data_IF_257960454459
#
_entry.id   IF_257960454459
#
_cell.length_a   1.000
_cell.length_b   1.000
_cell.length_c   1.000
_cell.angle_alpha   90.00
_cell.angle_beta   90.00
_cell.angle_gamma   90.00
#
_symmetry.space_group_name_H-M   'P 1'
#
loop_
_entity.id
_entity.type
_entity.pdbx_description
1 polymer ?
#
# COMPACT_ATOMS: atom_id res chain seq x y z
N UNK A 1 0.17 -23.21 6.81
CA UNK A 1 1.30 -22.74 5.50
C UNK A 1 1.16 -21.43 5.48
N UNK A 2 2.16 -20.89 5.17
CA UNK A 2 2.32 -19.19 4.55
C UNK A 2 2.79 -18.79 3.21
N UNK A 3 3.93 -19.18 2.82
CA UNK A 3 4.50 -19.24 1.89
C UNK A 3 4.37 -19.49 0.77
N UNK A 4 3.56 -18.84 -0.28
CA UNK A 4 3.02 -19.02 -1.40
C UNK A 4 3.64 -19.63 -2.44
N UNK A 5 3.56 -20.06 -3.04
CA UNK A 5 4.40 -20.67 -4.61
C UNK A 5 2.92 -20.52 -5.93
N UNK A 6 3.29 -19.79 -6.60
CA UNK A 6 2.57 -19.93 -8.36
C UNK A 6 2.49 -21.41 -8.37
N UNK A 7 1.25 -21.72 -8.86
CA UNK A 7 0.25 -23.08 -9.48
C UNK A 7 1.40 -22.73 -10.71
N UNK A 8 2.22 -24.46 -11.59
CA UNK A 8 2.73 -24.65 -12.26
C UNK A 8 4.55 -23.78 -12.52
N UNK A 9 4.18 -22.57 -12.32
CA UNK A 9 5.83 -21.94 -12.00
C UNK A 9 6.80 -22.55 -11.11
N UNK A 10 6.21 -23.08 -9.76
CA UNK A 10 6.64 -23.33 -8.72
C UNK A 10 7.50 -24.62 -8.16
N UNK A 11 7.06 -25.20 -9.43
CA UNK A 11 6.89 -27.10 -9.51
C UNK A 11 7.98 -27.95 -8.96
N UNK A 12 9.13 -26.71 -9.81
CA UNK A 12 10.40 -27.31 -9.82
C UNK A 12 11.06 -27.19 -8.05
N UNK A 13 10.57 -26.10 -7.62
CA UNK A 13 10.80 -25.93 -5.70
C UNK A 13 9.89 -26.64 -5.30
N UNK A 14 8.88 -27.34 -5.34
CA UNK A 14 8.23 -28.01 -4.67
C UNK A 14 8.57 -29.55 -5.03
N UNK A 15 9.03 -30.06 -6.27
CA UNK A 15 10.03 -31.04 -6.41
C UNK A 15 11.28 -30.92 -5.18
N UNK A 16 12.01 -30.27 -5.22
CA UNK A 16 13.07 -29.81 -4.39
C UNK A 16 12.98 -30.22 -2.87
N UNK A 17 11.83 -29.35 -2.18
CA UNK A 17 11.33 -29.31 -0.72
C UNK A 17 10.33 -30.25 -0.65
N UNK A 18 10.09 -31.72 -1.67
CA UNK A 18 9.30 -32.66 -1.45
C UNK A 18 7.47 -32.53 -0.93
N UNK A 19 7.38 -31.10 -1.63
CA UNK A 19 5.62 -30.73 -1.39
C UNK A 19 4.88 -31.26 -2.38
N UNK A 20 3.39 -31.43 -2.47
CA UNK A 20 2.37 -31.64 -3.03
C UNK A 20 2.55 -30.24 -4.89
N UNK A 21 1.92 -31.03 -5.56
CA UNK A 21 1.97 -30.22 -6.91
C UNK A 21 0.56 -29.40 -6.76
N UNK A 22 -0.53 -29.60 -5.83
CA UNK A 22 -1.66 -28.89 -5.77
C UNK A 22 -1.74 -27.67 -4.32
N UNK A 23 -0.56 -27.86 -3.91
CA UNK A 23 -0.42 -27.18 -2.62
C UNK A 23 0.06 -25.75 -2.78
N UNK A 24 -1.01 -24.61 -2.83
CA UNK A 24 -0.75 -23.17 -2.87
C UNK A 24 -0.17 -22.76 -1.81
N UNK A 25 -0.07 -22.99 -0.94
CA UNK A 25 0.41 -22.49 0.26
C UNK A 25 1.29 -23.52 1.02
N UNK A 26 3.01 -23.15 1.41
CA UNK A 26 4.13 -23.95 1.52
C UNK A 26 4.25 -23.93 3.36
N UNK A 27 4.36 -24.81 4.49
CA UNK A 27 5.44 -24.28 5.84
C UNK A 27 6.56 -24.02 5.26
N UNK A 28 7.33 -23.17 6.32
CA UNK A 28 8.48 -22.77 6.02
C UNK A 28 9.71 -23.93 6.46
N UNK A 29 9.04 -25.14 7.62
CA UNK A 29 10.04 -26.06 7.78
C UNK A 29 10.37 -27.12 6.53
N UNK A 30 9.43 -27.16 5.72
CA UNK A 30 9.54 -27.88 4.44
C UNK A 30 10.88 -27.17 3.53
N UNK A 31 11.38 -26.07 3.21
CA UNK A 31 12.31 -25.49 3.11
C UNK A 31 13.79 -25.79 3.54
N UNK A 32 13.59 -26.69 4.84
CA UNK A 32 15.20 -26.79 5.21
C UNK A 32 15.16 -28.03 5.50
N UNK A 33 16.20 -29.02 5.76
CA UNK A 33 16.53 -30.08 6.24
C UNK A 33 16.01 -30.69 7.11
N UNK A 34 16.19 -31.67 8.05
CA UNK A 34 16.56 -32.36 9.02
C UNK A 34 17.37 -31.50 9.83
N UNK A 35 18.57 -31.36 9.31
CA UNK A 35 19.83 -30.75 9.60
C UNK A 35 19.80 -29.16 9.59
N UNK A 36 18.56 -28.87 9.15
CA UNK A 36 18.49 -27.17 9.21
C UNK A 36 19.12 -26.48 8.40
N UNK A 37 19.44 -27.05 7.09
CA UNK A 37 20.14 -26.60 5.77
C UNK A 37 19.47 -26.16 5.26
N UNK A 38 19.36 -25.21 4.33
CA UNK A 38 18.56 -24.56 3.32
C UNK A 38 17.96 -25.41 2.39
N UNK A 39 17.44 -25.44 1.52
CA UNK A 39 17.38 -26.26 0.20
C UNK A 39 18.14 -25.68 -1.13
N UNK A 40 17.09 -24.59 -0.68
CA UNK A 40 17.14 -23.35 -2.38
C UNK A 40 18.58 -22.59 -2.09
N UNK A 41 19.78 -23.08 -0.93
CA UNK A 41 20.64 -22.09 -1.28
C UNK A 41 21.25 -22.68 -2.10
N UNK A 42 21.54 -23.95 -2.94
CA UNK A 42 22.56 -24.28 -4.06
C UNK A 42 22.18 -23.73 -5.47
N UNK A 43 21.02 -23.14 -5.51
CA UNK A 43 20.27 -22.86 -6.45
C UNK A 43 20.10 -21.42 -7.02
N UNK A 44 20.68 -20.84 -5.64
CA UNK A 44 20.67 -18.97 -5.55
C UNK A 44 21.41 -18.11 -6.06
N UNK A 45 22.77 -19.03 -6.08
CA UNK A 45 23.99 -18.33 -5.96
C UNK A 45 24.15 -17.78 -7.78
N UNK A 46 23.90 -18.61 -8.60
CA UNK A 46 23.72 -18.30 -10.14
C UNK A 46 22.87 -17.78 -10.39
N UNK A 47 21.22 -17.83 -9.80
CA UNK A 47 19.79 -17.12 -9.95
C UNK A 47 20.61 -15.14 -9.29
N UNK A 48 21.15 -15.19 -8.38
CA UNK A 48 21.43 -13.63 -7.92
C UNK A 48 22.79 -13.00 -8.72
N UNK A 49 23.53 -14.03 -9.40
CA UNK A 49 24.81 -13.04 -9.93
C UNK A 49 24.22 -12.56 -11.43
N UNK A 50 23.26 -13.69 -12.24
CA UNK A 50 22.58 -13.28 -13.45
C UNK A 50 21.87 -12.20 -13.33
N UNK A 51 21.83 -10.92 -14.63
CA UNK A 51 21.50 -9.53 -14.38
C UNK A 51 20.17 -9.73 -14.44
N UNK A 52 19.93 -10.49 -15.86
CA UNK A 52 18.44 -10.67 -16.52
C UNK A 52 18.14 -12.00 -16.16
N UNK A 53 17.55 -12.21 -14.36
CA UNK A 53 17.06 -13.76 -14.45
C UNK A 53 16.28 -14.35 -15.35
N UNK A 54 16.42 -15.77 -15.54
CA UNK A 54 14.68 -16.64 -16.31
C UNK A 54 13.88 -17.17 -15.47
N UNK A 55 12.67 -17.20 -16.17
CA UNK A 55 11.77 -17.55 -15.45
C UNK A 55 12.04 -18.32 -14.07
N UNK A 56 12.87 -19.24 -14.03
CA UNK A 56 13.13 -19.94 -13.19
C UNK A 56 13.53 -19.42 -12.01
N UNK A 57 14.99 -19.04 -12.29
CA UNK A 57 15.50 -17.68 -11.38
C UNK A 57 15.01 -16.66 -10.73
N UNK A 58 13.82 -16.30 -11.41
CA UNK A 58 12.99 -15.47 -11.12
C UNK A 58 12.28 -15.78 -9.58
N UNK A 59 11.57 -17.25 -10.45
CA UNK A 59 10.44 -17.75 -9.15
C UNK A 59 11.08 -18.35 -8.09
N UNK A 60 12.58 -18.91 -8.22
CA UNK A 60 13.30 -18.79 -7.20
C UNK A 60 13.94 -17.76 -6.00
N UNK A 61 14.36 -16.72 -6.71
CA UNK A 61 14.60 -15.40 -6.33
C UNK A 61 13.59 -14.73 -4.97
N UNK A 62 12.04 -14.97 -5.73
CA UNK A 62 10.89 -14.34 -5.12
C UNK A 62 10.60 -15.31 -4.02
N UNK A 63 10.82 -16.29 -4.33
CA UNK A 63 10.64 -17.78 -2.88
C UNK A 63 11.59 -17.40 -1.61
N UNK A 64 12.87 -17.61 -2.21
CA UNK A 64 13.87 -17.07 -1.53
C UNK A 64 13.27 -15.68 -0.34
N UNK A 65 13.54 -14.97 -1.05
CA UNK A 65 12.88 -13.69 -0.49
C UNK A 65 11.37 -13.83 0.56
N UNK A 66 10.43 -14.54 0.08
CA UNK A 66 9.51 -14.80 1.11
C UNK A 66 9.70 -15.88 2.09
N UNK A 67 10.64 -17.09 2.29
CA UNK A 67 11.55 -17.82 3.02
C UNK A 67 12.15 -16.74 4.20
N UNK A 68 13.26 -16.10 3.61
CA UNK A 68 13.73 -15.33 4.06
C UNK A 68 12.93 -14.14 4.99
N UNK A 69 12.13 -14.02 4.56
CA UNK A 69 11.04 -12.72 5.22
C UNK A 69 10.39 -13.05 6.54
N UNK A 70 9.55 -14.62 6.40
CA UNK A 70 9.12 -15.10 7.40
C UNK A 70 9.88 -15.75 8.61
N UNK A 71 10.94 -16.24 8.10
CA UNK A 71 12.31 -16.66 8.75
C UNK A 71 12.81 -15.57 9.75
N UNK A 72 13.03 -14.41 9.14
CA UNK A 72 13.50 -13.06 9.79
C UNK A 72 12.89 -12.73 10.51
N UNK A 73 11.13 -12.24 10.38
CA UNK A 73 9.77 -12.11 11.35
C UNK A 73 10.33 -12.93 12.74
N UNK A 74 9.87 -14.45 12.58
CA UNK A 74 9.65 -15.47 13.37
C UNK A 74 11.21 -15.43 14.59
N UNK A 75 12.28 -15.08 13.76
CA UNK A 75 13.69 -15.05 14.41
C UNK A 75 13.33 -13.75 15.73
N UNK A 76 13.08 -12.77 15.34
CA UNK A 76 12.67 -11.32 15.55
C UNK A 76 14.25 -10.47 15.53
N UNK A 77 14.88 -11.06 14.07
CA UNK A 77 15.78 -10.19 13.60
C UNK A 77 14.88 -8.82 12.68
N UNK A 78 14.27 -9.46 12.23
CA UNK A 78 13.79 -7.97 11.36
C UNK A 78 12.77 -6.66 12.07
N UNK A 79 12.15 -7.48 12.90
CA UNK A 79 11.37 -6.60 13.94
C UNK A 79 12.23 -5.46 15.13
N UNK A 80 11.98 -4.34 14.73
CA UNK A 80 13.17 -3.69 16.07
C UNK A 80 11.96 -3.11 17.22
N UNK A 81 11.61 -3.91 18.02
CA UNK A 81 10.82 -3.97 19.10
C UNK A 81 11.32 -3.10 20.52
N UNK A 82 12.39 -3.16 21.42
CA UNK A 82 12.79 -2.59 22.05
C UNK A 82 13.03 -1.46 22.29
N UNK A 83 13.26 -0.22 22.86
CA UNK A 83 14.11 0.69 22.93
C UNK A 83 15.35 0.81 23.71
N UNK A 84 16.37 1.18 23.15
CA UNK A 84 17.44 1.35 23.86
C UNK A 84 17.74 2.42 25.07
N UNK A 85 18.13 2.24 26.04
CA UNK A 85 17.57 3.06 27.04
C UNK A 85 18.63 4.92 27.30
N UNK A 86 18.36 5.28 27.18
CA UNK A 86 19.16 6.63 26.95
C UNK A 86 19.65 7.03 25.63
N UNK A 87 19.09 6.54 24.66
CA UNK A 87 19.60 7.06 23.33
C UNK A 87 19.32 8.28 22.69
N UNK A 88 20.28 9.30 22.09
CA UNK A 88 20.10 9.56 21.71
C UNK A 88 19.23 10.83 20.27
N UNK A 89 18.71 9.45 20.02
CA UNK A 89 18.25 9.15 18.71
C UNK A 89 17.00 7.92 18.76
N UNK A 90 16.34 7.94 20.01
CA UNK A 90 15.66 6.90 20.42
C UNK A 90 15.57 5.67 19.14
N UNK A 91 16.75 4.66 19.54
CA UNK A 91 16.58 3.84 18.70
C UNK A 91 16.04 2.37 19.17
N UNK A 92 15.61 1.51 18.31
CA UNK A 92 15.16 0.68 18.88
C UNK A 92 15.82 -0.50 18.15
N UNK A 93 16.07 -1.92 19.03
CA UNK A 93 16.84 -2.87 18.41
C UNK A 93 16.07 -4.07 18.66
N UNK A 94 16.34 -5.20 17.37
CA UNK A 94 15.31 -5.94 17.75
C UNK A 94 16.14 -7.24 18.90
N UNK A 95 15.57 -8.49 18.96
CA UNK A 95 15.70 -9.00 19.97
C UNK A 95 16.96 -10.05 19.11
N UNK A 96 17.56 -9.98 18.18
CA UNK A 96 18.55 -10.92 17.62
C UNK A 96 19.93 -9.89 17.87
N UNK A 97 19.74 -8.63 17.34
CA UNK A 97 20.65 -7.50 17.90
C UNK A 97 21.08 -7.77 18.88
N UNK A 98 20.55 -7.71 20.18
CA UNK A 98 20.84 -7.71 21.43
C UNK A 98 21.49 -8.87 21.81
N UNK A 99 21.42 -9.91 21.37
CA UNK A 99 21.92 -11.43 20.98
C UNK A 99 23.27 -11.19 20.80
N UNK A 100 23.56 -10.43 19.63
CA UNK A 100 24.80 -10.65 18.80
C UNK A 100 25.78 -9.53 19.40
N UNK A 101 25.23 -8.62 20.20
CA UNK A 101 25.91 -7.06 21.04
C UNK A 101 25.59 -7.21 22.31
N UNK A 102 26.10 -7.75 23.33
CA UNK A 102 25.50 -8.10 24.78
C UNK A 102 25.89 -6.44 25.02
N UNK A 103 26.64 -5.83 24.46
CA UNK A 103 26.90 -4.01 25.20
C UNK A 103 26.25 -2.95 24.96
N UNK A 104 25.06 -3.40 24.07
CA UNK A 104 24.34 -2.11 23.96
C UNK A 104 22.90 -1.99 25.27
N UNK A 105 22.63 -2.95 25.50
CA UNK A 105 22.04 -3.21 26.66
C UNK A 105 22.63 -3.25 28.37
N UNK A 106 23.13 -2.21 29.14
CA UNK A 106 23.76 -2.28 29.64
C UNK A 106 22.79 -3.34 31.20
N UNK A 107 21.36 -2.98 31.45
CA UNK A 107 20.43 -3.76 32.50
C UNK A 107 20.63 -4.68 32.05
N UNK A 108 21.05 -6.32 32.87
CA UNK A 108 21.06 -7.63 32.73
C UNK A 108 19.92 -7.85 32.84
N UNK A 109 18.85 -7.46 33.37
CA UNK A 109 16.89 -7.99 33.65
C UNK A 109 16.64 -7.93 32.53
N UNK A 110 15.94 -6.42 31.78
CA UNK A 110 16.19 -5.80 30.52
C UNK A 110 16.59 -6.75 29.10
N UNK A 111 18.07 -6.97 29.16
CA UNK A 111 19.08 -7.80 27.95
C UNK A 111 18.18 -9.23 28.00
N UNK A 112 18.16 -9.75 29.42
CA UNK A 112 17.18 -11.23 29.21
C UNK A 112 15.96 -11.06 28.87
N UNK A 113 15.46 -10.30 29.35
CA UNK A 113 14.29 -10.04 28.93
C UNK A 113 13.67 -9.57 27.06
N UNK A 114 14.49 -8.86 26.52
CA UNK A 114 14.38 -8.84 24.99
C UNK A 114 15.07 -10.65 24.35
N UNK A 115 15.79 -10.91 25.44
CA UNK A 115 16.33 -11.97 24.20
C UNK A 115 15.32 -13.07 24.50
N UNK A 116 14.72 -13.24 25.41
CA UNK A 116 13.80 -14.43 25.22
C UNK A 116 12.25 -14.03 24.90
N UNK A 117 11.89 -12.96 25.40
CA UNK A 117 10.28 -12.04 25.82
C UNK A 117 9.77 -12.19 24.79
N UNK A 118 10.16 -11.87 22.79
CA UNK A 118 9.66 -12.07 21.73
C UNK A 118 9.75 -13.53 21.31
N UNK A 119 10.37 -14.94 21.50
CA UNK A 119 10.26 -16.14 21.26
C UNK A 119 9.10 -16.58 22.50
N UNK A 120 9.17 -16.33 23.51
CA UNK A 120 8.03 -16.62 24.74
C UNK A 120 6.79 -15.94 23.98
N UNK A 121 6.64 -14.75 23.98
CA UNK A 121 5.69 -14.72 23.14
C UNK A 121 4.91 -15.53 22.07
N UNK A 122 5.22 -15.39 21.61
CA UNK A 122 5.43 -16.71 20.15
C UNK A 122 4.83 -17.67 20.38
N UNK A 123 5.48 -18.29 21.64
CA UNK A 123 5.71 -19.58 22.37
C UNK A 123 4.00 -19.46 22.72
N UNK A 124 3.52 -18.47 23.74
CA UNK A 124 2.16 -18.72 24.35
C UNK A 124 1.07 -17.90 23.12
N UNK A 125 1.72 -17.21 22.36
CA UNK A 125 0.66 -17.07 20.93
C UNK A 125 0.36 -18.84 20.06
N UNK A 126 1.22 -18.91 20.41
CA UNK A 126 0.71 -20.30 19.61
C UNK A 126 -0.25 -21.50 20.09
N UNK A 127 0.32 -21.67 21.83
CA UNK A 127 -0.64 -22.53 22.37
C UNK A 127 -1.95 -22.16 22.79
N UNK A 128 -2.25 -20.56 22.72
CA UNK A 128 -3.39 -19.80 22.60
C UNK A 128 -4.24 -20.15 21.55
N UNK A 129 -3.84 -20.19 20.31
CA UNK A 129 -4.21 -20.17 19.13
C UNK A 129 -4.59 -21.76 19.35
N UNK A 130 -4.32 -22.77 19.97
CA UNK A 130 -4.69 -24.17 20.04
C UNK A 130 -5.69 -24.25 21.23
N UNK A 131 -5.87 -23.46 22.55
CA UNK A 131 -6.97 -23.52 23.13
C UNK A 131 -7.68 -22.21 23.15
N UNK A 132 -7.87 -21.58 22.77
CA UNK A 132 -8.71 -20.25 22.31
C UNK A 132 -8.03 -19.70 23.31
N UNK A 133 -7.54 -19.23 24.13
CA UNK A 133 -7.32 -18.75 25.69
C UNK A 133 -5.63 -17.98 25.36
N UNK A 134 -5.83 -16.48 24.98
CA UNK A 134 -4.57 -15.59 24.70
C UNK A 134 -3.67 -14.72 25.84
N UNK A 135 -4.50 -15.05 27.15
CA UNK A 135 -4.24 -14.49 28.31
C UNK A 135 -2.83 -14.46 28.58
N UNK A 136 -1.91 -15.39 28.33
CA UNK A 136 -0.51 -15.63 28.58
C UNK A 136 0.28 -15.06 27.68
N UNK A 137 -0.08 -14.64 26.30
CA UNK A 137 0.24 -14.24 25.39
C UNK A 137 0.20 -12.25 25.40
N UNK A 138 -1.02 -12.19 25.99
CA UNK A 138 -1.40 -10.39 25.99
C UNK A 138 -0.38 -10.19 27.42
N UNK A 139 -0.47 -11.15 28.33
CA UNK A 139 0.40 -10.87 29.89
C UNK A 139 2.04 -10.25 29.03
N UNK A 140 2.77 -11.36 27.74
CA UNK A 140 3.69 -11.33 27.48
C UNK A 140 3.86 -9.89 26.74
N UNK A 141 2.94 -9.24 25.71
CA UNK A 141 2.47 -8.08 24.92
C UNK A 141 2.51 -6.94 25.80
N UNK A 142 1.51 -7.00 26.78
CA UNK A 142 1.73 -5.85 27.68
C UNK A 142 3.12 -5.40 28.15
N UNK A 143 3.90 -6.46 28.94
CA UNK A 143 5.03 -6.44 29.21
C UNK A 143 5.97 -5.75 28.08
N UNK A 144 5.90 -6.21 27.06
CA UNK A 144 6.64 -5.72 26.19
C UNK A 144 6.07 -3.60 25.86
N UNK A 145 4.97 -3.72 25.67
CA UNK A 145 4.49 -2.45 25.27
C UNK A 145 4.97 -1.77 26.99
N UNK A 146 4.90 -2.03 27.86
CA UNK A 146 5.37 -1.43 28.94
C UNK A 146 6.80 -0.79 28.98
N UNK A 147 7.58 -1.73 28.52
CA UNK A 147 9.30 -1.42 28.41
C UNK A 147 8.95 -0.08 26.94
N UNK A 148 8.49 -0.23 26.18
CA UNK A 148 8.44 0.40 25.17
C UNK A 148 7.97 2.03 25.47
N UNK A 149 6.81 1.93 26.46
CA UNK A 149 6.20 3.44 27.01
C UNK A 149 7.20 3.70 28.07
N UNK A 150 7.86 2.60 28.70
CA UNK A 150 8.85 3.32 29.43
C UNK A 150 9.93 3.64 29.37
N UNK A 151 10.83 3.04 28.00
CA UNK A 151 12.01 3.35 27.81
C UNK A 151 11.92 4.24 26.20
N UNK A 152 11.03 4.26 25.67
CA UNK A 152 10.73 4.88 24.13
C UNK A 152 9.76 6.07 24.40
N UNK A 153 8.93 6.61 25.61
CA UNK A 153 7.80 6.96 24.93
C UNK A 153 7.90 8.41 24.32
N UNK A 154 9.27 8.88 24.02
CA UNK A 154 9.51 10.24 23.22
C UNK A 154 8.81 9.91 21.84
N UNK A 155 8.94 8.56 21.30
CA UNK A 155 8.29 8.23 19.79
C UNK A 155 7.37 7.36 19.88
N UNK A 156 6.65 7.26 20.82
CA UNK A 156 5.45 6.42 21.35
C UNK A 156 4.27 7.42 20.18
N UNK A 157 3.48 6.60 19.37
CA UNK A 157 2.15 7.36 19.24
C UNK A 157 1.20 7.74 20.18
N UNK A 158 0.31 8.59 20.11
CA UNK A 158 -1.26 8.53 21.43
C UNK A 158 -2.09 7.28 21.03
N UNK A 159 -2.80 6.72 21.73
CA UNK A 159 -3.93 6.05 21.41
C UNK A 159 -4.84 6.35 20.35
N UNK A 160 -5.34 7.51 20.27
CA UNK A 160 -6.05 8.37 19.54
C UNK A 160 -5.12 7.81 17.92
N UNK A 161 -3.85 8.56 17.71
CA UNK A 161 -3.60 8.13 16.37
C UNK A 161 -3.27 6.83 16.34
N UNK A 162 -2.98 5.78 17.00
CA UNK A 162 -2.97 4.12 16.82
C UNK A 162 -4.42 4.09 16.06
N UNK A 163 -5.77 4.01 16.61
CA UNK A 163 -6.88 4.11 16.74
C UNK A 163 -6.94 4.28 15.32
N UNK A 164 -6.68 5.98 14.65
CA UNK A 164 -7.31 6.55 13.62
C UNK A 164 -6.37 5.98 12.61
N UNK A 165 -5.13 5.95 12.63
CA UNK A 165 -4.47 4.82 11.89
C UNK A 165 -4.97 2.95 11.38
N UNK A 166 -5.85 2.51 12.48
CA UNK A 166 -6.43 1.18 12.56
C UNK A 166 -7.58 1.66 11.43
N UNK A 167 -8.36 2.67 11.87
CA UNK A 167 -9.51 2.65 11.23
C UNK A 167 -9.21 2.89 10.03
N UNK A 168 -8.51 3.90 9.15
CA UNK A 168 -7.78 4.45 7.94
C UNK A 168 -7.21 3.23 7.48
N UNK A 169 -6.63 2.11 8.39
CA UNK A 169 -6.52 1.12 7.07
C UNK A 169 -7.62 -0.16 6.79
N UNK A 170 -8.21 -0.19 8.20
CA UNK A 170 -9.89 -0.95 7.76
C UNK A 170 -10.68 -0.70 6.68
N UNK A 171 -11.12 0.51 6.57
CA UNK A 171 -11.69 0.89 5.85
C UNK A 171 -11.27 1.35 4.04
N UNK A 172 -10.08 1.95 4.28
CA UNK A 172 -9.07 1.43 2.49
C UNK A 172 -9.76 2.49 1.83
N UNK A 173 -10.08 3.54 2.20
CA UNK A 173 -10.63 4.93 1.44
C UNK A 173 -10.39 4.68 0.01
N UNK A 174 -8.84 4.44 -0.47
CA UNK A 174 -8.51 4.67 -1.65
C UNK A 174 -8.89 3.56 -2.58
N UNK A 175 -8.88 2.41 -2.21
CA UNK A 175 -9.27 1.34 -2.89
C UNK A 175 -10.92 1.46 -2.80
N UNK A 176 -11.78 1.54 -2.00
CA UNK A 176 -13.09 1.97 -2.23
C UNK A 176 -13.02 3.51 -3.67
N UNK A 177 -12.58 4.25 -3.32
CA UNK A 177 -12.76 5.62 -4.24
C UNK A 177 -12.27 5.06 -5.61
N UNK A 178 -11.61 4.61 -6.49
CA UNK A 178 -10.96 3.84 -7.39
C UNK A 178 -12.45 3.70 -8.33
N UNK A 179 -12.71 2.57 -7.21
CA UNK A 179 -14.15 1.93 -7.73
C UNK A 179 -15.07 2.91 -8.17
N UNK A 180 -15.48 3.99 -7.02
CA UNK A 180 -16.56 4.41 -7.18
C UNK A 180 -16.82 5.72 -8.11
N UNK A 181 -14.97 6.12 -8.42
CA UNK A 181 -14.75 7.07 -9.53
C UNK A 181 -14.99 6.49 -10.97
N UNK A 182 -14.62 5.21 -10.98
CA UNK A 182 -15.13 4.05 -12.06
C UNK A 182 -16.28 3.74 -12.43
N UNK A 183 -17.33 3.80 -11.66
CA UNK A 183 -18.78 4.00 -11.54
C UNK A 183 -19.46 5.16 -12.44
N UNK A 184 -19.18 5.90 -11.20
CA UNK A 184 -19.75 7.44 -11.77
C UNK A 184 -19.31 7.70 -12.67
N UNK A 185 -18.23 7.93 -12.96
CA UNK A 185 -17.28 8.53 -14.24
C UNK A 185 -17.84 8.10 -15.55
N UNK A 186 -18.20 6.49 -15.84
CA UNK A 186 -18.05 6.11 -17.04
C UNK A 186 -19.36 5.79 -17.22
N UNK A 187 -20.39 5.73 -16.33
CA UNK A 187 -22.01 5.77 -16.55
C UNK A 187 -22.34 7.32 -17.03
N UNK A 188 -21.92 8.07 -16.11
CA UNK A 188 -22.07 9.61 -16.77
C UNK A 188 -21.64 9.99 -18.02
N UNK A 189 -20.41 9.52 -18.31
CA UNK A 189 -20.11 9.27 -19.77
C UNK A 189 -21.25 8.79 -20.68
N UNK A 190 -21.69 7.66 -20.39
CA UNK A 190 -22.62 6.81 -21.02
C UNK A 190 -23.97 7.57 -21.28
N UNK A 191 -24.73 8.16 -20.20
CA UNK A 191 -26.09 8.96 -20.19
C UNK A 191 -25.68 10.05 -21.04
N UNK A 192 -24.63 10.84 -21.09
CA UNK A 192 -24.18 12.03 -21.70
C UNK A 192 -24.29 11.66 -23.03
N UNK A 193 -23.51 10.24 -23.51
CA UNK A 193 -23.44 10.14 -25.14
C UNK A 193 -25.40 10.28 -25.38
N UNK A 194 -26.27 9.23 -24.70
CA UNK A 194 -27.57 8.86 -24.52
C UNK A 194 -27.88 10.30 -24.44
N UNK A 195 -28.07 11.52 -24.07
CA UNK A 195 -28.66 12.62 -24.25
C UNK A 195 -28.14 13.37 -25.16
N UNK A 196 -27.10 13.66 -26.41
CA UNK A 196 -27.17 13.87 -27.69
C UNK A 196 -28.35 13.09 -28.26
N UNK A 197 -28.90 11.51 -28.39
CA UNK A 197 -29.66 11.32 -28.83
C UNK A 197 -31.19 11.47 -28.45
N UNK A 198 -31.46 11.41 -27.42
CA UNK A 198 -32.53 11.71 -26.76
C UNK A 198 -32.55 12.57 -25.09
N UNK A 199 -32.97 13.71 -25.08
CA UNK A 199 -32.94 14.84 -24.07
C UNK A 199 -34.15 15.08 -23.47
N UNK A 200 -34.37 13.74 -22.50
CA UNK A 200 -35.47 14.00 -21.59
C UNK A 200 -35.23 14.18 -20.37
N UNK A 201 -36.32 14.62 -19.89
CA UNK A 201 -36.38 15.22 -17.95
C UNK A 201 -35.73 13.93 -17.17
N UNK A 202 -35.76 12.95 -17.46
CA UNK A 202 -34.91 11.66 -16.92
C UNK A 202 -33.65 11.76 -17.04
N UNK A 203 -32.74 11.93 -18.03
CA UNK A 203 -32.02 11.44 -18.51
C UNK A 203 -30.92 12.94 -18.24
N UNK A 204 -31.26 14.33 -17.87
CA UNK A 204 -30.93 15.59 -17.03
C UNK A 204 -30.50 15.32 -15.78
N UNK A 205 -31.64 14.65 -15.07
CA UNK A 205 -31.56 14.37 -13.65
C UNK A 205 -30.84 13.20 -13.08
N UNK A 206 -30.73 12.22 -13.82
CA UNK A 206 -29.50 11.05 -13.61
C UNK A 206 -27.95 11.78 -13.83
N UNK A 207 -27.38 12.81 -15.02
CA UNK A 207 -26.46 13.42 -15.17
C UNK A 207 -26.21 14.25 -14.03
N UNK A 208 -27.31 14.86 -13.18
CA UNK A 208 -27.26 15.54 -12.01
C UNK A 208 -26.91 14.68 -10.67
N UNK A 209 -27.20 13.80 -10.67
CA UNK A 209 -27.34 12.51 -9.73
C UNK A 209 -25.60 12.45 -9.83
N UNK A 210 -25.35 12.11 -10.91
CA UNK A 210 -24.03 10.95 -11.26
C UNK A 210 -22.75 12.17 -11.11
N UNK A 211 -23.11 13.69 -11.35
CA UNK A 211 -22.43 14.79 -10.90
C UNK A 211 -22.07 15.31 -9.17
N UNK A 212 -23.54 14.89 -8.80
CA UNK A 212 -23.08 15.29 -7.32
C UNK A 212 -22.56 13.85 -6.83
N UNK A 213 -22.78 12.62 -7.25
CA UNK A 213 -21.86 11.71 -6.55
C UNK A 213 -20.14 12.09 -7.14
N UNK A 214 -20.08 12.35 -7.89
CA UNK A 214 -18.31 12.97 -8.52
C UNK A 214 -18.02 14.01 -7.14
N UNK A 215 -18.92 15.11 -7.15
CA UNK A 215 -18.26 15.86 -6.05
C UNK A 215 -18.42 15.45 -4.76
N UNK A 216 -19.11 14.22 -4.20
CA UNK A 216 -19.03 13.71 -3.13
C UNK A 216 -17.70 12.89 -2.55
N UNK A 217 -17.23 12.20 -4.09
CA UNK A 217 -16.27 11.40 -4.21
C UNK A 217 -15.12 12.24 -4.35
N UNK A 218 -15.24 13.35 -4.80
CA UNK A 218 -13.97 13.85 -4.63
C UNK A 218 -13.74 15.15 -3.15
N UNK A 219 -15.27 15.17 -2.59
CA UNK A 219 -14.60 15.76 -1.01
C UNK A 219 -14.15 14.29 0.03
N UNK A 220 -14.74 12.72 -0.56
CA UNK A 220 -13.95 12.18 0.37
C UNK A 220 -12.27 11.52 0.45
N UNK A 221 -12.23 12.40 -0.97
CA UNK A 221 -11.05 12.14 -1.31
C UNK A 221 -10.11 13.04 -0.79
N UNK A 222 -10.74 14.03 -0.86
CA UNK A 222 -9.87 15.19 -0.13
C UNK A 222 -9.53 14.78 1.81
N UNK A 223 -10.88 14.28 2.19
CA UNK A 223 -10.54 14.04 3.62
C UNK A 223 -9.73 12.62 3.68
N UNK A 224 -9.87 11.67 2.74
CA UNK A 224 -8.67 10.85 2.96
C UNK A 224 -7.08 10.85 2.86
N UNK A 225 -6.82 12.11 2.10
CA UNK A 225 -5.58 12.99 2.36
C UNK A 225 -5.02 13.30 3.28
N UNK A 226 -6.21 14.38 4.27
CA UNK A 226 -6.11 15.08 5.24
C UNK A 226 -5.89 13.69 6.43
N UNK A 227 -6.68 12.78 6.07
CA UNK A 227 -6.13 11.96 7.56
C UNK A 227 -4.73 11.27 7.18
N UNK A 228 -5.00 10.85 6.26
CA UNK A 228 -3.64 10.40 5.91
C UNK A 228 -2.26 11.42 6.19
N UNK A 229 -2.32 12.59 6.12
CA UNK A 229 -1.20 13.68 6.99
C UNK A 229 -1.34 13.34 7.69
N UNK A 230 -2.42 13.23 8.63
CA UNK A 230 -2.51 13.50 10.49
C UNK A 230 -1.79 12.13 11.15
N UNK A 231 -1.99 11.43 10.08
CA UNK A 231 -1.78 9.60 10.60
C UNK A 231 0.17 9.80 10.31
N UNK A 232 0.43 10.01 8.58
CA UNK A 232 1.82 10.26 8.86
C UNK A 232 2.90 11.19 9.45
N UNK A 233 2.32 12.42 9.35
CA UNK A 233 2.76 13.63 10.29
C UNK A 233 4.02 14.42 9.62
N UNK A 234 3.47 14.11 7.91
CA UNK A 234 4.32 14.89 6.93
C UNK A 234 3.12 15.01 5.71
N UNK A 235 2.74 15.77 4.60
CA UNK A 235 1.90 15.69 3.65
C UNK A 235 2.08 14.44 2.65
N UNK A 236 1.30 13.88 2.32
CA UNK A 236 0.96 12.99 1.51
C UNK A 236 1.31 12.86 0.03
N UNK A 237 2.36 13.14 -0.12
CA UNK A 237 3.77 13.18 -1.34
C UNK A 237 5.35 12.70 -1.82
N UNK A 238 5.10 12.02 -0.24
CA UNK A 238 6.32 11.76 0.09
C UNK A 238 7.35 10.31 -1.07
N UNK A 239 6.13 9.92 -1.08
CA UNK A 239 6.24 8.44 -1.67
C UNK A 239 5.51 8.16 -3.02
N UNK A 240 5.60 7.26 -4.19
CA UNK A 240 5.06 6.87 -5.07
C UNK A 240 3.63 6.12 -5.38
N UNK A 241 3.03 5.60 -4.26
CA UNK A 241 1.61 5.70 -3.95
C UNK A 241 1.05 6.69 -3.53
N UNK A 242 1.49 7.64 -2.41
CA UNK A 242 1.26 9.08 -1.64
C UNK A 242 1.26 10.37 -3.02
N UNK A 243 1.86 10.20 -3.79
CA UNK A 243 1.99 10.75 -5.24
C UNK A 243 0.96 10.39 -6.21
N UNK A 244 0.69 9.38 -6.03
CA UNK A 244 -0.36 8.81 -7.25
C UNK A 244 -2.03 9.16 -7.22
N UNK A 245 -2.17 9.18 -5.73
CA UNK A 245 -3.21 9.59 -4.73
C UNK A 245 -3.49 11.39 -4.66
N UNK A 246 -2.56 11.65 -4.39
CA UNK A 246 -2.39 13.12 -4.90
C UNK A 246 -2.66 13.58 -6.31
N UNK A 247 -2.15 12.86 -7.44
CA UNK A 247 -2.03 13.33 -9.24
C UNK A 247 -3.87 13.38 -9.03
N UNK A 248 -4.32 11.70 -8.28
CA UNK A 248 -5.59 12.08 -8.82
C UNK A 248 -6.43 12.39 -8.35
N UNK A 249 -6.15 13.00 -7.37
CA UNK A 249 -6.89 14.34 -6.52
C UNK A 249 -6.55 15.59 -6.98
N UNK A 250 -5.74 16.16 -7.29
CA UNK A 250 -5.36 17.09 -8.52
C UNK A 250 -6.15 17.50 -9.89
N UNK A 251 -6.14 16.15 -10.39
CA UNK A 251 -6.52 15.85 -12.03
C UNK A 251 -8.59 15.86 -11.77
N UNK A 252 -8.90 15.25 -10.61
CA UNK A 252 -10.17 15.71 -10.54
C UNK A 252 -10.34 17.21 -9.96
N UNK A 253 -9.93 17.91 -9.35
CA UNK A 253 -9.70 18.87 -8.94
C UNK A 253 -9.96 19.79 -10.48
N UNK A 254 -8.75 19.75 -11.12
CA UNK A 254 -9.22 20.75 -12.66
C UNK A 254 -9.82 19.88 -13.44
N UNK A 255 -10.46 18.57 -13.34
CA UNK A 255 -11.62 18.61 -13.99
C UNK A 255 -13.28 19.32 -13.40
N UNK A 256 -13.69 19.34 -12.18
CA UNK A 256 -14.11 20.27 -11.64
C UNK A 256 -14.05 21.57 -11.86
N UNK A 257 -12.79 22.01 -11.44
CA UNK A 257 -12.81 23.77 -12.57
C UNK A 257 -13.10 23.67 -13.61
N UNK A 258 -12.91 23.23 -14.94
CA UNK A 258 -12.68 23.59 -15.97
C UNK A 258 -13.47 22.71 -16.66
N UNK A 259 -14.37 21.78 -15.97
CA UNK A 259 -15.91 21.15 -15.96
C UNK A 259 -16.86 22.09 -15.93
N UNK A 260 -17.14 23.07 -15.61
CA UNK A 260 -18.11 23.93 -15.21
C UNK A 260 -18.75 24.25 -17.00
N UNK A 261 -18.37 23.98 -17.53
CA UNK A 261 -18.45 24.48 -19.09
C UNK A 261 -19.26 22.83 -19.81
N UNK A 262 -18.70 21.83 -19.23
CA UNK A 262 -18.59 20.73 -19.89
C UNK A 262 -19.26 19.27 -19.05
N UNK A 263 -20.12 18.88 -19.06
CA UNK A 263 -20.31 17.44 -18.06
C UNK A 263 -19.37 16.83 -18.72
N UNK A 264 -18.87 16.33 -19.66
CA UNK A 264 -18.14 15.74 -20.50
C UNK A 264 -16.88 15.35 -19.90
N UNK A 265 -16.43 16.78 -19.84
CA UNK A 265 -15.45 16.99 -19.24
C UNK A 265 -15.13 16.49 -17.62
N UNK A 266 -16.14 16.70 -17.02
CA UNK A 266 -16.26 15.90 -15.54
C UNK A 266 -16.31 14.56 -15.37
N UNK A 267 -16.91 13.90 -16.60
CA UNK A 267 -17.29 12.60 -16.85
C UNK A 267 -16.16 12.02 -17.10
N UNK A 268 -15.13 12.25 -18.03
CA UNK A 268 -13.71 12.31 -18.46
C UNK A 268 -12.64 11.85 -17.92
N UNK A 269 -12.89 12.85 -16.55
CA UNK A 269 -11.38 13.17 -15.78
C UNK A 269 -12.23 12.78 -14.85
N UNK A 270 -13.23 12.32 -14.14
CA UNK A 270 -13.23 11.44 -13.36
C UNK A 270 -13.03 9.83 -13.95
N UNK A 271 -12.94 9.51 -14.83
CA UNK A 271 -12.83 8.56 -15.75
C UNK A 271 -11.50 7.95 -15.21
N UNK A 272 -10.63 9.06 -15.35
CA UNK A 272 -8.91 8.83 -15.52
C UNK A 272 -8.44 9.17 -14.19
N UNK A 273 -9.11 9.61 -13.39
CA UNK A 273 -9.06 9.80 -11.41
C UNK A 273 -9.27 8.23 -11.00
N UNK A 274 -9.96 7.90 -11.38
CA UNK A 274 -10.23 6.21 -11.93
C UNK A 274 -9.02 5.19 -11.98
N UNK A 275 -8.47 5.77 -12.95
CA UNK A 275 -7.08 4.61 -13.47
C UNK A 275 -6.06 5.08 -12.66
N UNK A 276 -5.48 6.59 -12.61
CA UNK A 276 -4.97 6.50 -11.79
C UNK A 276 -4.80 5.95 -10.82
N UNK A 277 -5.81 6.32 -9.27
CA UNK A 277 -6.31 5.23 -8.50
C UNK A 277 -5.83 3.99 -8.65
N UNK A 278 -6.90 3.54 -9.74
CA UNK A 278 -6.29 1.77 -9.80
C UNK A 278 -4.52 1.59 -9.85
N UNK A 279 -4.12 2.35 -10.69
CA UNK A 279 -2.73 2.05 -10.83
C UNK A 279 -1.70 2.17 -9.48
N UNK A 280 -2.55 2.83 -8.43
CA UNK A 280 -1.83 3.38 -7.11
C UNK A 280 -1.54 1.84 -6.32
N UNK A 281 -3.06 1.07 -6.58
CA UNK A 281 -3.17 -0.24 -5.99
C UNK A 281 -2.49 -1.27 -6.49
N UNK A 282 -1.84 -0.80 -7.73
CA UNK A 282 -1.58 -2.03 -8.37
C UNK A 282 -0.34 -2.76 -7.73
N UNK A 283 -0.21 -4.21 -7.62
CA UNK A 283 1.08 -4.46 -6.59
C UNK A 283 2.66 -4.27 -6.49
N UNK A 284 3.23 -3.02 -7.21
CA UNK A 284 4.08 -2.15 -7.40
C UNK A 284 3.99 -1.48 -6.62
N UNK A 285 3.28 -0.63 -5.76
CA UNK A 285 3.13 0.25 -4.80
C UNK A 285 3.27 0.14 -3.60
N UNK A 286 3.86 0.42 -2.55
CA UNK A 286 3.63 0.41 -1.00
C UNK A 286 2.76 1.37 -0.68
N UNK A 287 1.80 0.71 0.03
CA UNK A 287 0.54 1.64 0.74
C UNK A 287 1.27 2.09 2.20
N UNK A 288 2.06 1.24 2.68
CA UNK A 288 2.24 1.53 3.68
C UNK A 288 2.66 3.03 4.31
N UNK A 289 2.33 3.57 5.66
CA UNK A 289 2.73 4.99 5.51
C UNK A 289 4.58 4.77 6.61
N UNK A 290 5.09 5.24 5.34
CA UNK A 290 6.76 5.11 5.96
C UNK A 290 7.20 6.39 6.40
N UNK A 291 8.36 6.62 7.48
CA UNK A 291 9.04 7.65 7.83
C UNK A 291 9.58 8.45 6.39
N UNK A 292 9.50 9.70 6.66
CA UNK A 292 9.74 10.67 5.26
C UNK A 292 11.47 10.53 5.19
N UNK A 293 11.65 9.91 4.14
CA UNK A 293 13.42 10.09 3.59
C UNK A 293 13.87 11.42 3.96
N UNK A 294 14.84 11.21 4.64
CA UNK A 294 15.80 12.41 4.60
C UNK A 294 16.14 13.99 3.82
N UNK A 295 15.64 13.30 2.52
CA UNK A 295 16.15 13.64 1.67
C UNK A 295 15.05 15.21 1.34
N UNK A 296 13.74 14.65 1.26
CA UNK A 296 12.38 14.87 1.47
C UNK A 296 12.21 16.05 2.71
N UNK A 297 13.28 16.01 3.89
CA UNK A 297 12.94 16.58 5.12
C UNK A 297 13.24 18.28 5.04
N UNK A 298 13.34 18.93 3.77
CA UNK A 298 13.52 20.50 3.72
C UNK A 298 12.03 20.86 2.68
N UNK A 299 12.16 22.28 3.17
CA UNK A 299 10.90 22.59 3.11
C UNK A 299 10.59 23.51 1.53
N UNK A 300 11.74 23.67 0.65
CA UNK A 300 11.66 23.49 -0.27
C UNK A 300 11.66 22.76 -1.04
N UNK A 301 12.05 21.65 -1.01
CA UNK A 301 11.84 20.41 -1.98
C UNK A 301 10.72 19.88 -1.83
N UNK A 302 9.91 19.92 -0.13
CA UNK A 302 8.55 19.27 -0.18
C UNK A 302 7.62 20.27 -0.89
N UNK A 303 7.98 21.82 -1.23
CA UNK A 303 7.09 22.59 -1.93
C UNK A 303 7.11 22.29 -3.34
N UNK A 304 8.40 22.19 -3.69
CA UNK A 304 9.16 21.63 -5.30
C UNK A 304 8.18 20.58 -5.84
N UNK A 305 8.47 19.37 -4.88
CA UNK A 305 7.50 18.19 -5.54
C UNK A 305 6.18 18.23 -5.44
N UNK A 306 5.88 18.80 -4.95
CA UNK A 306 4.01 19.12 -4.98
C UNK A 306 3.21 19.84 -6.34
N UNK A 307 4.25 20.89 -6.03
CA UNK A 307 4.37 21.88 -7.52
C UNK A 307 4.46 20.66 -8.94
N UNK A 308 5.51 20.15 -9.05
CA UNK A 308 5.92 18.96 -10.14
C UNK A 308 4.54 18.15 -9.90
N UNK A 309 4.12 17.50 -8.81
CA UNK A 309 3.42 16.51 -9.15
C UNK A 309 2.02 17.02 -9.45
N UNK A 310 2.08 18.18 -8.83
CA UNK A 310 0.39 18.78 -8.69
C UNK A 310 0.40 19.03 -10.45
N UNK A 311 1.26 19.73 -11.29
CA UNK A 311 1.38 19.60 -12.50
C UNK A 311 1.00 18.69 -13.91
N UNK A 312 0.89 17.51 -13.03
CA UNK A 312 0.66 16.21 -13.80
C UNK A 312 -0.90 16.68 -13.70
N UNK A 313 -1.87 16.67 -12.97
CA UNK A 313 -3.15 16.83 -12.98
C UNK A 313 -4.06 17.72 -14.54
N UNK A 314 -3.52 18.69 -14.27
CA UNK A 314 -3.77 19.40 -15.76
C UNK A 314 -3.14 19.14 -16.87
N UNK A 315 -2.10 18.12 -17.08
CA UNK A 315 -1.54 18.22 -18.03
C UNK A 315 -2.37 16.61 -18.70
N UNK A 316 -2.75 16.10 -17.73
CA UNK A 316 -3.17 14.63 -17.66
C UNK A 316 -5.10 15.41 -18.26
N UNK A 317 -5.68 16.40 -18.06
CA UNK A 317 -6.89 17.19 -18.06
C UNK A 317 -6.47 17.27 -19.58
N UNK A 318 -5.66 17.82 -20.15
CA UNK A 318 -5.60 18.52 -21.73
C UNK A 318 -5.16 17.08 -22.25
N UNK A 319 -4.25 16.39 -22.04
CA UNK A 319 -4.21 14.98 -22.66
C UNK A 319 -5.77 14.64 -23.15
N UNK A 320 -6.67 14.14 -22.01
CA UNK A 320 -7.91 13.29 -21.99
C UNK A 320 -8.82 13.92 -22.95
N UNK A 321 -8.87 15.83 -23.06
CA UNK A 321 -9.33 16.31 -23.26
C UNK A 321 -9.77 16.54 -25.04
N UNK A 322 -8.20 16.68 -25.45
CA UNK A 322 -7.43 16.48 -26.74
C UNK A 322 -8.09 14.87 -27.33
N UNK A 323 -7.79 13.80 -26.83
CA UNK A 323 -7.91 12.49 -27.23
C UNK A 323 -9.69 12.28 -27.33
N UNK A 324 -10.40 12.75 -26.36
CA UNK A 324 -11.85 12.68 -26.95
C UNK A 324 -12.40 13.54 -27.69
N UNK A 325 -11.62 14.88 -28.03
CA UNK A 325 -12.39 15.81 -29.20
C UNK A 325 -11.52 15.27 -30.66
N UNK A 326 -10.75 14.77 -30.41
CA UNK A 326 -9.95 13.84 -31.75
C UNK A 326 -11.29 12.59 -32.02
N UNK A 327 -11.47 11.73 -30.98
CA UNK A 327 -12.43 10.74 -30.80
C UNK A 327 -13.41 11.30 -31.18
N UNK A 328 -14.31 12.44 -30.90
CA UNK A 328 -14.95 13.11 -31.69
C UNK A 328 -15.47 13.68 -33.01
N UNK A 329 -14.35 14.50 -33.38
CA UNK A 329 -14.23 14.91 -34.92
C UNK A 329 -13.84 13.53 -35.51
N UNK A 330 -13.26 12.16 -35.59
CA UNK A 330 -13.93 10.94 -36.32
C UNK A 330 -15.07 10.31 -36.60
N UNK A 331 -16.03 10.93 -35.75
CA UNK A 331 -17.52 10.41 -35.87
C UNK A 331 -18.11 11.42 -36.08
N UNK A 332 -17.85 12.41 -36.26
CA UNK A 332 -18.30 13.33 -37.17
C UNK A 332 -18.71 13.35 -38.60
N UNK A 333 -20.15 12.84 -39.29
CA UNK A 333 -20.06 13.15 -40.40
C UNK A 333 -21.55 13.90 -40.68
N UNK A 334 -21.69 13.95 -41.68
CA UNK A 334 -22.78 15.16 -42.41
C UNK A 334 -23.88 15.40 -41.99
N UNK A 335 -24.55 14.63 -41.14
CA UNK A 335 -25.97 14.41 -40.58
C UNK A 335 -25.94 14.52 -38.85
N UNK A 336 -24.22 14.50 -38.09
CA UNK A 336 -24.17 15.33 -37.09
C UNK A 336 -23.66 16.39 -36.52
N UNK A 337 -23.12 16.98 -37.71
CA UNK A 337 -21.97 18.05 -37.81
C UNK A 337 -22.82 19.38 -37.36
N UNK A 338 -24.03 19.80 -36.91
CA UNK A 338 -25.15 20.62 -36.37
C UNK A 338 -25.08 20.13 -34.75
N UNK A 339 -24.99 18.84 -34.69
CA UNK A 339 -25.51 18.93 -32.98
C UNK A 339 -24.48 18.86 -32.64
N UNK A 340 -22.99 18.49 -33.14
CA UNK A 340 -21.28 18.59 -32.47
C UNK A 340 -21.08 19.32 -32.59
N UNK A 341 -21.24 21.01 -33.27
CA UNK A 341 -20.27 21.90 -33.35
C UNK A 341 -20.81 23.14 -32.44
#
# INVERSE_FOLDING_TARGET
PIIYLKKKKGDSIRNIIGASKEDKHIALVNFFTETGEYKLAPYLEEAYRTTVPNAFQKEFKETDQRVNLLYNALEGTSLRLFPVIDDENNRWISSAENRGDNKVIKDTLYSNFINTGFKTYLYFLNQGKRSNDFSESDKILGAILDTQYRYGSQVMLTESKIESEVLYNKYDIFRSLFSWYLYAGSLLFIVLIFQIFNNNRIINSLITIFKYSIYLLFILHAIGLCWRWYISGHAPWSDGYESMIYISWVTMLFGIVFGRRSDLTIASTAFVTSMILMIAHWSWMDPAIANLVPVLDSYWLMIHVSIIVGSYGPFTLSMILGLVTLILIILVNNKNKEIMA
#
